data_IF_499155452676
#
_entry.id   IF_499155452676
#
_cell.length_a   1.000
_cell.length_b   1.000
_cell.length_c   1.000
_cell.angle_alpha   90.00
_cell.angle_beta   90.00
_cell.angle_gamma   90.00
#
_symmetry.space_group_name_H-M   'P 1'
#
loop_
_entity.id
_entity.type
_entity.pdbx_description
1 polymer ?
#
# COMPACT_ATOMS: atom_id res chain seq x y z
N UNK A 1 -11.07 10.90 -26.01
CA UNK A 1 -10.76 9.51 -25.41
C UNK A 1 -11.05 9.61 -24.39
N UNK A 2 -11.92 8.97 -23.18
CA UNK A 2 -12.17 9.29 -21.65
C UNK A 2 -11.61 7.81 -21.27
N UNK A 3 -11.00 6.75 -21.94
CA UNK A 3 -10.26 5.54 -21.12
C UNK A 3 -8.53 5.80 -21.78
N UNK A 4 -8.06 6.06 -20.75
CA UNK A 4 -6.51 5.70 -20.81
C UNK A 4 -6.44 4.78 -19.94
N UNK A 5 -5.92 3.58 -19.83
CA UNK A 5 -5.45 2.14 -19.85
C UNK A 5 -4.98 2.40 -18.33
N UNK A 6 -3.85 3.61 -18.20
CA UNK A 6 -3.41 4.10 -17.22
C UNK A 6 -4.25 5.26 -16.39
N UNK A 7 -4.97 5.29 -16.56
CA UNK A 7 -5.68 6.55 -15.80
C UNK A 7 -6.48 6.83 -14.90
N UNK A 8 -6.66 6.04 -13.94
CA UNK A 8 -7.86 6.08 -12.74
C UNK A 8 -8.92 7.21 -13.06
N UNK A 9 -10.43 7.39 -13.45
CA UNK A 9 -11.24 8.31 -13.73
C UNK A 9 -11.63 8.59 -12.09
N UNK A 10 -11.00 9.78 -11.75
CA UNK A 10 -11.52 10.88 -10.35
C UNK A 10 -13.34 10.97 -10.56
N UNK A 11 -13.80 10.52 -9.67
CA UNK A 11 -15.47 10.11 -9.51
C UNK A 11 -16.18 11.50 -8.62
N UNK A 12 -15.25 11.52 -7.73
CA UNK A 12 -15.09 12.57 -6.32
C UNK A 12 -14.26 13.10 -5.58
N UNK A 13 -13.96 14.16 -5.75
CA UNK A 13 -13.22 15.26 -4.89
C UNK A 13 -13.60 16.14 -3.73
N UNK A 14 -12.55 16.17 -2.40
CA UNK A 14 -13.31 16.57 -1.65
C UNK A 14 -12.83 18.23 -1.43
N UNK A 15 -12.77 18.93 -0.59
CA UNK A 15 -12.95 20.32 -0.50
C UNK A 15 -11.67 20.99 -0.88
N UNK A 16 -10.67 20.20 -0.45
CA UNK A 16 -9.06 20.59 -0.34
C UNK A 16 -8.24 19.86 -1.78
N UNK A 17 -9.00 19.45 -2.76
CA UNK A 17 -8.96 18.89 -3.97
C UNK A 17 -8.12 17.65 -3.71
N UNK A 18 -8.42 16.29 -1.97
CA UNK A 18 -8.22 15.54 -2.14
C UNK A 18 -9.51 14.69 -3.20
N UNK A 19 -8.27 13.29 -3.53
CA UNK A 19 -9.59 12.53 -4.61
C UNK A 19 -10.34 11.59 -2.87
N UNK A 20 -11.37 11.78 -3.15
CA UNK A 20 -12.80 10.85 -1.97
C UNK A 20 -13.01 9.56 -2.88
N UNK A 21 -12.88 9.74 -4.43
CA UNK A 21 -13.39 8.40 -5.02
C UNK A 21 -12.99 8.61 -6.43
N UNK A 22 -12.53 7.45 -6.86
CA UNK A 22 -11.82 7.11 -8.19
C UNK A 22 -12.62 6.07 -8.73
N UNK A 23 -12.84 5.79 -10.42
CA UNK A 23 -12.56 4.56 -10.75
C UNK A 23 -11.61 4.51 -10.98
N UNK A 24 -10.82 2.72 -10.37
CA UNK A 24 -9.00 2.34 -10.75
C UNK A 24 -9.78 1.91 -12.30
N UNK A 25 -7.97 2.52 -12.44
CA UNK A 25 -7.26 2.04 -13.91
C UNK A 25 -7.84 0.56 -14.08
N UNK A 26 -8.57 0.10 -15.46
CA UNK A 26 -9.35 -0.96 -15.54
C UNK A 26 -8.27 -1.80 -15.85
N UNK A 27 -6.47 -2.13 -15.98
CA UNK A 27 -5.89 -3.27 -15.48
C UNK A 27 -5.86 -3.69 -14.02
N UNK A 28 -6.09 -2.48 -13.24
CA UNK A 28 -5.86 -3.15 -11.67
C UNK A 28 -7.72 -3.69 -11.35
N UNK A 29 -8.62 -3.34 -12.34
CA UNK A 29 -9.76 -4.13 -11.79
C UNK A 29 -9.41 -5.30 -12.63
N UNK A 30 -9.09 -5.71 -13.67
CA UNK A 30 -9.02 -6.98 -14.16
C UNK A 30 -7.72 -7.76 -13.25
N UNK A 31 -6.56 -6.98 -12.71
CA UNK A 31 -5.49 -8.13 -12.13
C UNK A 31 -6.05 -8.60 -10.48
N UNK A 32 -7.27 -7.89 -10.54
CA UNK A 32 -8.33 -7.80 -8.95
C UNK A 32 -8.69 -9.22 -9.45
N UNK A 33 -9.47 -9.08 -10.09
CA UNK A 33 -10.53 -10.43 -10.39
C UNK A 33 -9.59 -11.39 -10.78
N UNK A 34 -8.26 -11.39 -11.74
CA UNK A 34 -7.27 -12.69 -11.57
C UNK A 34 -6.89 -12.48 -10.35
N UNK A 35 -6.39 -12.13 -10.01
CA UNK A 35 -5.89 -12.32 -8.34
C UNK A 35 -6.81 -13.05 -7.47
N UNK A 36 -7.92 -13.02 -7.35
CA UNK A 36 -9.27 -13.67 -7.02
C UNK A 36 -9.28 -14.83 -7.41
N UNK A 37 -8.97 -14.96 -8.58
CA UNK A 37 -9.66 -16.48 -9.14
C UNK A 37 -11.07 -16.53 -9.48
N UNK A 38 -11.43 -15.10 -9.80
CA UNK A 38 -13.46 -15.27 -9.83
C UNK A 38 -13.50 -16.27 -10.76
N UNK A 39 -14.25 -17.45 -10.56
CA UNK A 39 -15.07 -18.19 -11.56
C UNK A 39 -16.87 -17.83 -11.71
N UNK A 40 -17.06 -18.84 -12.42
CA UNK A 40 -18.75 -18.85 -12.51
C UNK A 40 -18.80 -19.42 -11.58
N UNK A 41 -20.51 -19.16 -11.03
CA UNK A 41 -21.22 -19.47 -9.54
C UNK A 41 -21.18 -18.65 -8.25
N UNK A 42 -19.39 -18.20 -8.43
CA UNK A 42 -19.18 -17.43 -7.01
C UNK A 42 -20.28 -16.30 -6.89
N UNK A 43 -19.82 -16.17 -5.31
CA UNK A 43 -20.22 -15.23 -5.15
C UNK A 43 -19.86 -14.25 -4.36
N UNK A 44 -19.53 -13.07 -4.94
CA UNK A 44 -18.51 -11.70 -4.68
C UNK A 44 -19.19 -10.64 -4.06
N UNK A 45 -18.49 -10.43 -3.12
CA UNK A 45 -18.21 -8.83 -2.32
C UNK A 45 -17.18 -7.87 -2.65
N UNK A 46 -17.49 -7.12 -3.61
CA UNK A 46 -16.98 -6.37 -4.06
C UNK A 46 -17.33 -4.18 -2.65
N UNK A 47 -16.00 -4.45 -1.88
CA UNK A 47 -15.83 -3.11 -0.83
C UNK A 47 -15.20 -1.77 -2.04
N UNK A 48 -15.84 -0.60 -1.85
CA UNK A 48 -15.51 0.15 -3.08
C UNK A 48 -16.66 0.23 -4.06
N UNK A 49 -17.65 1.08 -4.03
CA UNK A 49 -18.54 1.25 -5.27
C UNK A 49 -18.20 1.90 -6.31
N UNK A 50 -18.08 1.75 -7.94
CA UNK A 50 -18.48 2.14 -8.95
C UNK A 50 -19.21 2.00 -9.78
N UNK A 51 -20.27 0.48 -9.46
CA UNK A 51 -21.10 -0.22 -9.97
C UNK A 51 -20.18 -0.41 -11.43
N UNK A 52 -19.58 -0.11 -11.99
CA UNK A 52 -18.29 -0.40 -13.19
C UNK A 52 -17.90 -1.91 -13.07
N UNK A 53 -17.00 -2.20 -11.93
CA UNK A 53 -16.41 -3.77 -11.52
C UNK A 53 -17.20 -4.22 -10.78
N UNK A 54 -18.29 -3.84 -9.91
CA UNK A 54 -19.28 -4.72 -9.71
C UNK A 54 -20.17 -5.42 -11.15
N UNK A 55 -20.45 -4.83 -12.13
CA UNK A 55 -20.38 -5.53 -13.74
C UNK A 55 -19.42 -6.23 -14.26
N UNK A 56 -18.44 -5.92 -14.30
CA UNK A 56 -17.47 -7.10 -14.57
C UNK A 56 -17.27 -8.42 -14.02
N UNK A 57 -17.28 -8.32 -12.87
CA UNK A 57 -17.24 -9.23 -11.70
C UNK A 57 -18.58 -10.61 -11.76
N UNK A 58 -19.88 -9.47 -12.02
CA UNK A 58 -21.05 -10.16 -12.63
C UNK A 58 -21.24 -11.06 -14.16
N UNK A 59 -20.62 -10.08 -15.02
CA UNK A 59 -20.11 -11.28 -16.36
C UNK A 59 -19.04 -12.55 -15.92
N UNK A 60 -18.36 -12.20 -14.98
CA UNK A 60 -17.52 -13.30 -14.61
C UNK A 60 -17.88 -14.56 -13.97
N UNK A 61 -18.84 -13.94 -13.10
CA UNK A 61 -19.49 -14.97 -11.98
C UNK A 61 -20.84 -15.67 -12.74
N UNK A 62 -21.46 -14.95 -13.93
CA UNK A 62 -22.49 -15.76 -15.05
C UNK A 62 -23.71 -15.66 -13.59
N UNK A 63 -24.62 -16.67 -14.79
CA UNK A 63 -26.19 -16.11 -14.17
C UNK A 63 -26.41 -16.86 -12.97
N UNK A 64 -25.53 -18.01 -12.52
CA UNK A 64 -25.27 -18.46 -11.08
C UNK A 64 -24.78 -18.30 -9.92
N UNK A 65 -24.21 -17.21 -10.24
CA UNK A 65 -23.08 -16.05 -9.21
C UNK A 65 -23.88 -15.32 -8.79
N UNK A 66 -23.63 -14.45 -7.70
CA UNK A 66 -24.14 -13.17 -7.05
C UNK A 66 -22.74 -12.17 -7.02
N UNK A 67 -23.07 -11.05 -6.66
CA UNK A 67 -22.23 -9.73 -6.75
C UNK A 67 -23.20 -8.95 -5.78
N UNK A 68 -22.39 -8.98 -4.59
CA UNK A 68 -22.68 -7.57 -3.91
C UNK A 68 -21.71 -6.28 -3.74
N UNK A 69 -21.75 -5.26 -3.81
CA UNK A 69 -21.04 -4.16 -3.76
C UNK A 69 -21.15 -3.31 -2.75
N UNK A 70 -20.32 -2.93 -2.14
CA UNK A 70 -20.65 -1.98 -0.88
C UNK A 70 -20.15 -0.61 -1.15
N UNK A 71 -20.06 0.23 -0.42
CA UNK A 71 -19.90 1.99 -0.22
C UNK A 71 -20.25 2.24 0.82
N UNK A 72 -19.67 3.41 1.29
CA UNK A 72 -19.99 4.03 2.30
C UNK A 72 -20.78 5.64 2.45
N UNK A 73 -20.80 5.95 0.93
CA UNK A 73 -21.01 7.13 0.05
C UNK A 73 -22.48 7.28 -0.43
N UNK A 74 -23.59 7.42 0.15
CA UNK A 74 -24.85 7.24 -0.31
C UNK A 74 -25.15 8.07 -2.07
N UNK A 75 -24.18 8.68 -2.42
CA UNK A 75 -24.31 9.37 -3.75
C UNK A 75 -23.70 8.71 -4.41
N UNK A 76 -22.27 7.82 -4.00
CA UNK A 76 -21.89 6.79 -5.07
C UNK A 76 -22.88 5.85 -4.98
N UNK A 77 -23.49 4.89 -4.26
CA UNK A 77 -24.42 3.50 -3.95
C UNK A 77 -25.94 4.56 -5.05
N UNK A 78 -26.10 5.09 -4.96
CA UNK A 78 -27.37 5.96 -5.40
C UNK A 78 -27.38 5.70 -7.11
N UNK A 79 -25.61 5.95 -7.22
CA UNK A 79 -25.38 6.57 -8.93
C UNK A 79 -25.09 4.91 -9.17
N UNK A 80 -24.24 3.96 -8.63
CA UNK A 80 -23.90 2.83 -8.98
C UNK A 80 -25.71 2.08 -9.61
N UNK A 81 -26.26 2.06 -8.31
CA UNK A 81 -27.60 1.35 -8.94
C UNK A 81 -28.29 1.67 -9.71
N UNK A 82 -28.40 2.85 -10.10
CA UNK A 82 -29.20 3.52 -11.15
C UNK A 82 -28.55 3.25 -12.55
N UNK A 83 -26.93 3.19 -12.94
CA UNK A 83 -26.11 2.47 -14.04
C UNK A 83 -25.97 1.38 -14.29
N UNK A 84 -26.48 0.47 -12.97
CA UNK A 84 -26.03 -0.80 -13.27
C UNK A 84 -28.07 -1.18 -13.86
N UNK A 85 -28.99 -0.70 -13.38
CA UNK A 85 -30.42 -0.77 -13.52
C UNK A 85 -30.46 -0.53 -15.28
N UNK A 86 -30.49 0.74 -15.55
CA UNK A 86 -29.91 1.03 -17.02
C UNK A 86 -28.87 0.19 -17.94
N UNK A 87 -28.16 -0.51 -17.37
CA UNK A 87 -26.97 -1.67 -18.24
C UNK A 87 -27.48 -2.72 -17.91
N UNK A 88 -28.07 -3.19 -17.66
CA UNK A 88 -29.34 -4.46 -16.92
C UNK A 88 -28.78 -5.30 -16.57
N UNK A 89 -27.87 -4.89 -15.10
CA UNK A 89 -27.34 -5.70 -13.60
C UNK A 89 -28.20 -5.56 -12.64
N UNK A 90 -29.28 -4.64 -12.63
CA UNK A 90 -29.88 -4.45 -11.87
C UNK A 90 -30.26 -5.81 -10.75
N UNK A 91 -30.81 -7.02 -11.22
CA UNK A 91 -31.27 -8.08 -10.74
C UNK A 91 -29.91 -8.77 -10.99
N UNK A 92 -28.50 -8.86 -10.90
CA UNK A 92 -27.45 -9.36 -10.71
C UNK A 92 -26.30 -8.75 -9.66
N UNK A 93 -26.35 -7.68 -9.71
CA UNK A 93 -25.71 -7.17 -8.26
C UNK A 93 -26.22 -6.41 -7.54
N UNK A 94 -26.18 -6.78 -6.48
CA UNK A 94 -26.80 -5.87 -5.57
C UNK A 94 -25.96 -4.73 -4.50
N UNK A 95 -26.24 -3.39 -4.89
CA UNK A 95 -25.80 -2.29 -4.53
C UNK A 95 -26.01 -2.04 -2.38
N UNK A 96 -25.37 -2.18 -1.80
CA UNK A 96 -25.38 -1.75 -0.07
C UNK A 96 -25.02 -0.25 0.30
N UNK A 97 -25.58 0.76 0.52
CA UNK A 97 -24.79 1.45 1.47
C UNK A 97 -24.35 1.15 3.08
N UNK A 98 -23.48 0.91 2.93
CA UNK A 98 -22.19 0.19 4.03
C UNK A 98 -21.28 0.94 4.64
N UNK A 99 -20.73 1.23 5.55
CA UNK A 99 -19.41 1.45 5.91
C UNK A 99 -18.76 -0.40 6.02
N UNK A 100 -18.16 -0.69 4.97
CA UNK A 100 -17.52 -2.10 4.67
C UNK A 100 -16.71 -2.43 6.29
N UNK A 101 -16.36 -1.77 7.45
CA UNK A 101 -15.81 -2.06 8.78
C UNK A 101 -16.69 -2.82 9.04
N UNK A 102 -17.98 -2.86 9.01
CA UNK A 102 -19.10 -3.93 9.59
C UNK A 102 -19.71 -5.14 8.55
N UNK A 103 -20.19 -5.91 9.09
CA UNK A 103 -20.59 -6.87 8.30
C UNK A 103 -21.97 -6.70 7.08
N UNK A 104 -21.71 -7.08 5.97
CA UNK A 104 -22.67 -6.75 5.00
C UNK A 104 -24.15 -7.51 5.63
N UNK A 105 -25.24 -7.44 5.74
CA UNK A 105 -26.65 -8.09 6.53
C UNK A 105 -26.67 -9.48 5.98
N UNK A 106 -27.31 -9.79 6.36
CA UNK A 106 -28.12 -11.49 5.96
C UNK A 106 -27.30 -12.28 6.00
N UNK A 107 -26.01 -12.41 6.81
CA UNK A 107 -25.43 -13.93 7.22
C UNK A 107 -25.05 -14.08 5.53
N UNK A 108 -24.42 -13.54 4.79
CA UNK A 108 -24.21 -14.16 3.65
C UNK A 108 -22.51 -14.55 3.18
N UNK A 109 -22.04 -15.37 2.66
CA UNK A 109 -20.78 -16.13 2.98
C UNK A 109 -20.25 -15.69 1.06
N UNK A 110 -19.44 -15.75 1.45
CA UNK A 110 -18.61 -15.08 -0.21
C UNK A 110 -17.17 -16.06 -0.48
N UNK A 111 -17.44 -16.41 -1.79
CA UNK A 111 -16.28 -17.11 -2.21
C UNK A 111 -14.98 -15.90 -2.62
N UNK A 112 -15.06 -15.00 -2.82
CA UNK A 112 -14.13 -14.27 -2.83
C UNK A 112 -14.87 -12.43 -2.21
N UNK A 113 -13.77 -12.04 -1.96
CA UNK A 113 -13.83 -10.36 -1.31
C UNK A 113 -12.80 -9.89 -1.88
N UNK A 114 -12.91 -8.83 -2.81
CA UNK A 114 -12.89 -7.65 -3.55
C UNK A 114 -12.26 -6.44 -3.21
N UNK A 115 -11.14 -5.73 -2.24
CA UNK A 115 -11.61 -4.70 -1.72
C UNK A 115 -11.23 -3.44 -2.87
N UNK A 116 -11.49 -2.48 -3.06
CA UNK A 116 -11.32 -1.54 -4.21
C UNK A 116 -10.57 0.01 -3.59
N UNK A 117 -10.78 -0.32 -2.32
CA UNK A 117 -9.70 0.68 -1.76
C UNK A 117 -8.47 0.52 -0.85
N UNK A 118 -7.70 1.66 -0.59
CA UNK A 118 -6.45 1.23 0.06
C UNK A 118 -6.40 1.00 2.03
N UNK A 119 -6.20 -0.14 2.21
CA UNK A 119 -6.53 -0.63 3.69
C UNK A 119 -5.57 -0.76 4.58
N UNK A 120 -5.49 -0.04 5.81
CA UNK A 120 -3.99 -0.41 7.17
C UNK A 120 -4.48 -1.59 7.55
N UNK A 121 -5.33 -2.31 6.81
CA UNK A 121 -5.52 -3.77 8.09
C UNK A 121 -6.98 -4.51 7.12
N UNK A 122 -6.53 -5.92 7.77
CA UNK A 122 -7.93 -6.86 7.07
C UNK A 122 -9.03 -7.04 8.39
N UNK A 123 -10.01 -6.85 7.94
CA UNK A 123 -11.20 -6.54 9.33
C UNK A 123 -11.78 -7.46 9.36
N UNK A 124 -11.98 -8.25 10.79
CA UNK A 124 -12.96 -9.05 11.01
C UNK A 124 -14.36 -9.34 10.55
N UNK A 125 -14.22 -8.36 9.88
CA UNK A 125 -16.05 -8.32 9.41
C UNK A 125 -15.91 -9.00 8.23
N UNK A 126 -14.99 -8.91 7.24
CA UNK A 126 -14.88 -9.54 6.01
C UNK A 126 -14.35 -10.95 6.75
N UNK A 127 -13.37 -11.85 7.32
CA UNK A 127 -12.84 -12.47 7.66
C UNK A 127 -14.12 -13.43 7.67
N UNK A 128 -15.23 -12.71 8.99
CA UNK A 128 -15.95 -13.98 9.32
C UNK A 128 -17.50 -14.27 8.38
N UNK A 129 -17.38 -13.37 6.97
CA UNK A 129 -17.91 -13.59 6.06
C UNK A 129 -17.44 -13.79 4.49
N UNK A 130 -15.95 -14.21 4.93
CA UNK A 130 -15.08 -15.42 3.85
C UNK A 130 -15.33 -16.69 4.11
N UNK A 131 -15.52 -17.32 2.63
CA UNK A 131 -15.68 -19.13 3.31
C UNK A 131 -14.27 -19.60 3.45
N UNK A 132 -14.71 -21.24 3.62
CA UNK A 132 -13.42 -21.64 4.28
C UNK A 132 -12.24 -21.54 3.01
N UNK A 133 -12.88 -22.01 1.82
CA UNK A 133 -12.17 -22.18 0.75
C UNK A 133 -11.77 -20.72 0.03
N UNK A 134 -12.25 -19.48 0.53
CA UNK A 134 -12.13 -18.41 -0.26
C UNK A 134 -10.82 -17.64 -0.19
N UNK A 135 -11.23 -16.79 -1.06
CA UNK A 135 -9.89 -15.84 -1.41
C UNK A 135 -10.02 -14.15 -1.06
N UNK A 136 -9.43 -13.41 -0.25
CA UNK A 136 -9.67 -11.74 -0.34
C UNK A 136 -8.56 -11.36 -0.72
N UNK A 137 -8.98 -10.32 -1.33
CA UNK A 137 -7.62 -9.70 -2.25
C UNK A 137 -7.82 -8.15 -1.74
N UNK A 138 -6.84 -7.54 -0.81
CA UNK A 138 -6.46 -6.44 -0.36
C UNK A 138 -5.50 -5.54 -0.79
N UNK A 139 -5.79 -4.40 -0.70
CA UNK A 139 -4.64 -2.91 -1.09
C UNK A 139 -4.08 -3.04 0.31
N UNK A 140 -3.86 -3.64 0.35
CA UNK A 140 -2.88 -3.52 2.01
C UNK A 140 -1.89 -2.57 1.99
N UNK A 141 -1.58 -1.82 2.87
CA UNK A 141 -0.98 -0.46 3.35
C UNK A 141 0.20 -1.29 4.39
N UNK A 142 1.15 -1.13 3.67
CA UNK A 142 2.34 -1.37 4.94
C UNK A 142 3.48 0.16 4.97
N UNK A 143 3.66 0.65 6.12
CA UNK A 143 4.11 1.83 6.15
C UNK A 143 3.98 3.29 5.22
N UNK A 144 3.06 3.21 4.36
CA UNK A 144 2.28 3.85 3.63
C UNK A 144 2.95 3.16 1.67
N UNK A 145 3.29 1.85 1.89
CA UNK A 145 3.95 1.29 0.79
C UNK A 145 2.31 0.20 0.50
N UNK A 146 1.84 0.38 -0.35
CA UNK A 146 0.76 -0.56 -1.01
C UNK A 146 0.96 -1.94 -1.88
N UNK A 147 0.21 -2.41 -1.63
CA UNK A 147 0.45 -4.18 -2.66
C UNK A 147 -1.33 -4.28 -2.88
N UNK A 148 -1.79 -4.76 -3.65
CA UNK A 148 -2.59 -5.70 -3.86
C UNK A 148 -2.39 -6.92 -3.55
N UNK A 149 -2.89 -7.89 -2.01
CA UNK A 149 -2.14 -9.00 -1.62
C UNK A 149 -3.82 -9.71 -1.68
N UNK A 150 -3.66 -11.00 -2.41
CA UNK A 150 -4.90 -12.27 -2.65
C UNK A 150 -4.07 -13.10 -1.20
N UNK A 151 -5.21 -13.51 -0.10
CA UNK A 151 -5.46 -14.35 0.72
C UNK A 151 -5.87 -14.88 0.39
N UNK A 152 -5.39 -16.33 0.72
CA UNK A 152 -6.47 -17.57 1.27
C UNK A 152 -6.04 -18.37 2.72
N UNK A 153 -7.00 -19.08 3.35
CA UNK A 153 -6.58 -19.34 4.71
C UNK A 153 -5.73 -20.48 4.40
N UNK A 154 -5.13 -20.82 5.88
CA UNK A 154 -4.03 -21.59 6.36
C UNK A 154 -4.10 -21.85 7.58
N UNK A 155 -5.28 -22.47 7.99
CA UNK A 155 -5.40 -23.09 9.60
C UNK A 155 -6.00 -21.43 10.28
N UNK A 156 -5.33 -20.83 11.23
CA UNK A 156 -5.42 -19.76 11.71
C UNK A 156 -4.95 -18.57 11.66
N UNK A 157 -4.41 -18.47 9.96
CA UNK A 157 -3.59 -17.63 9.35
C UNK A 157 -4.25 -17.30 8.18
N UNK A 158 -3.54 -16.44 7.85
CA UNK A 158 -4.03 -16.13 5.82
C UNK A 158 -2.52 -15.92 5.21
N UNK A 159 -2.62 -16.68 4.12
CA UNK A 159 -0.98 -16.51 3.80
C UNK A 159 -1.56 -15.84 2.03
N UNK A 160 -0.68 -15.42 1.22
CA UNK A 160 -0.48 -14.62 0.31
C UNK A 160 -0.45 -15.83 -0.89
N UNK A 161 -1.32 -15.42 -1.79
CA UNK A 161 -1.31 -16.38 -3.72
C UNK A 161 -0.72 -15.72 -4.90
N UNK A 162 -0.86 -14.40 -3.91
CA UNK A 162 -0.64 -13.34 -5.33
C UNK A 162 -0.05 -11.96 -4.40
N UNK A 163 0.52 -11.68 -5.43
CA UNK A 163 1.12 -9.79 -4.79
C UNK A 163 1.46 -8.92 -5.96
N UNK A 164 0.86 -7.78 -5.89
CA UNK A 164 0.76 -6.73 -7.02
C UNK A 164 1.23 -5.60 -6.54
N UNK A 165 1.93 -4.50 -7.13
CA UNK A 165 2.42 -3.50 -6.78
C UNK A 165 1.04 -2.40 -7.17
N UNK A 166 0.17 -1.78 -6.27
CA UNK A 166 -0.54 -0.75 -6.76
C UNK A 166 -1.02 0.45 -5.93
N UNK A 167 -1.82 1.41 -6.12
CA UNK A 167 -2.45 2.86 -5.72
C UNK A 167 -3.86 2.57 -5.68
N UNK A 168 -4.00 3.46 -4.56
CA UNK A 168 -5.81 3.07 -3.66
C UNK A 168 -5.80 3.88 -3.58
N UNK A 169 -7.34 5.17 -3.24
CA UNK A 169 -8.06 5.94 -2.61
C UNK A 169 -7.99 5.26 -0.90
N UNK A 170 -7.77 5.94 -0.36
CA UNK A 170 -7.23 5.54 1.05
C UNK A 170 -9.30 5.08 1.99
N UNK A 171 -9.52 4.10 2.05
CA UNK A 171 -10.70 4.08 3.15
C UNK A 171 -10.78 4.90 4.00
N UNK A 172 -12.50 4.85 3.82
CA UNK A 172 -13.36 5.99 4.83
C UNK A 172 -13.68 5.10 5.89
N UNK A 173 -14.62 5.88 6.61
CA UNK A 173 -15.33 4.82 7.81
C UNK A 173 -14.44 4.55 9.15
N UNK A 174 -15.29 4.33 10.00
CA UNK A 174 -14.34 3.54 11.11
C UNK A 174 -13.13 3.16 11.04
N UNK A 175 -12.83 2.45 10.20
CA UNK A 175 -11.42 1.51 9.66
C UNK A 175 -10.72 2.73 9.13
N UNK A 176 -10.94 3.74 9.31
CA UNK A 176 -9.98 4.71 8.29
C UNK A 176 -8.80 5.10 9.49
N UNK A 177 -7.64 5.21 8.51
CA UNK A 177 -6.19 5.02 9.10
C UNK A 177 -5.39 7.02 8.25
N UNK A 178 -5.95 7.59 9.21
CA UNK A 178 -4.69 9.01 8.23
C UNK A 178 -3.39 9.09 8.48
N UNK A 179 -2.66 8.85 7.63
CA UNK A 179 -1.28 9.12 7.76
C UNK A 179 -0.83 10.38 8.29
N UNK A 180 0.05 10.71 9.52
CA UNK A 180 0.48 11.78 10.08
C UNK A 180 1.80 12.46 9.10
N UNK A 181 1.46 13.67 8.76
CA UNK A 181 2.52 14.39 8.01
C UNK A 181 3.23 15.42 8.80
N UNK A 182 4.75 15.42 8.67
CA UNK A 182 6.17 16.59 9.77
C UNK A 182 5.83 17.04 8.24
N UNK A 183 5.94 19.13 8.21
CA UNK A 183 6.62 19.20 7.62
C UNK A 183 7.83 20.17 8.05
N UNK A 184 8.47 19.72 7.04
CA UNK A 184 10.18 20.30 7.52
C UNK A 184 10.66 21.85 6.20
N UNK A 185 10.14 23.07 6.83
CA UNK A 185 10.67 23.57 6.25
C UNK A 185 12.16 23.98 5.57
N UNK A 186 11.99 23.87 4.34
CA UNK A 186 13.32 24.92 3.38
C UNK A 186 14.14 25.97 3.19
N UNK A 187 15.21 26.20 4.01
CA UNK A 187 16.03 27.53 3.68
C UNK A 187 15.49 28.45 2.56
N UNK A 188 15.45 27.34 1.26
CA UNK A 188 15.41 27.74 0.08
C UNK A 188 13.77 28.28 -0.23
N UNK A 189 13.14 28.10 1.09
CA UNK A 189 11.27 28.35 0.27
C UNK A 189 11.23 27.03 -0.35
N UNK A 190 9.34 26.71 0.61
CA UNK A 190 8.89 25.70 0.23
C UNK A 190 9.06 25.01 2.00
N UNK A 191 8.74 23.19 1.48
CA UNK A 191 8.84 22.86 2.50
C UNK A 191 9.17 21.09 2.21
N UNK A 192 9.40 20.09 2.71
CA UNK A 192 9.79 18.85 2.54
C UNK A 192 8.55 18.02 3.74
N UNK A 193 7.75 17.53 3.21
CA UNK A 193 6.48 17.02 3.53
C UNK A 193 7.18 15.18 3.99
N UNK A 194 7.08 14.70 5.25
CA UNK A 194 7.22 13.67 5.37
C UNK A 194 6.19 12.66 6.06
N UNK A 195 5.71 11.80 5.57
CA UNK A 195 4.54 10.98 5.56
C UNK A 195 4.49 9.52 6.47
N UNK A 196 3.98 9.62 7.87
CA UNK A 196 4.01 8.32 8.31
C UNK A 196 3.07 7.77 8.88
N UNK A 197 2.89 6.41 8.45
CA UNK A 197 1.90 5.60 8.47
C UNK A 197 2.07 4.31 10.32
N UNK A 198 3.54 3.95 10.78
CA UNK A 198 3.71 3.99 11.88
C UNK A 198 5.30 4.56 12.36
N UNK A 199 5.56 4.16 13.56
CA UNK A 199 6.65 5.02 13.80
C UNK A 199 6.79 6.72 13.48
N UNK A 200 5.94 7.46 14.23
CA UNK A 200 5.71 8.85 13.97
C UNK A 200 6.86 9.50 15.08
N UNK A 201 7.86 10.17 14.85
CA UNK A 201 8.27 10.62 16.03
C UNK A 201 7.81 10.85 17.51
N UNK A 202 8.39 10.72 17.91
CA UNK A 202 7.77 10.63 19.57
C UNK A 202 7.05 12.64 19.85
N UNK A 203 8.82 13.23 19.40
CA UNK A 203 8.87 14.59 19.82
C UNK A 203 9.37 15.25 18.11
N UNK A 204 8.27 15.54 17.58
CA UNK A 204 8.55 16.04 15.96
C UNK A 204 9.81 17.60 15.85
N UNK A 205 9.59 18.25 16.92
CA UNK A 205 10.38 19.58 17.11
C UNK A 205 11.56 19.77 16.96
N UNK A 206 12.12 18.29 17.45
CA UNK A 206 13.75 18.12 16.97
C UNK A 206 14.09 18.40 15.73
N UNK A 207 13.18 18.30 15.17
CA UNK A 207 13.46 18.00 13.51
C UNK A 207 13.23 19.99 12.63
N UNK A 208 12.65 20.97 13.87
CA UNK A 208 12.58 21.49 13.42
C UNK A 208 14.00 22.73 13.29
N UNK A 209 14.28 22.95 11.90
CA UNK A 209 15.42 23.59 11.35
C UNK A 209 16.81 22.89 10.24
N UNK A 210 16.19 21.22 10.51
CA UNK A 210 16.94 20.46 10.27
C UNK A 210 17.92 20.76 9.43
N UNK A 211 16.63 20.86 8.18
CA UNK A 211 17.27 21.26 6.38
C UNK A 211 18.17 22.06 6.41
N UNK A 212 18.43 22.94 7.26
CA UNK A 212 19.53 23.94 7.42
C UNK A 212 20.72 23.37 8.15
N UNK A 213 20.65 22.51 8.18
CA UNK A 213 22.35 21.88 8.97
C UNK A 213 23.10 21.31 8.02
N UNK A 214 24.33 21.06 8.25
CA UNK A 214 25.35 20.82 6.83
C UNK A 214 24.72 19.10 6.65
N UNK A 215 25.09 18.80 5.49
CA UNK A 215 24.68 17.86 5.04
C UNK A 215 25.95 16.43 5.29
N UNK A 216 25.15 15.03 5.22
CA UNK A 216 26.10 13.99 5.35
C UNK A 216 25.56 12.89 4.02
N UNK A 217 26.59 11.65 3.91
CA UNK A 217 26.17 11.15 3.07
C UNK A 217 26.70 9.60 2.81
N UNK A 218 25.74 8.57 3.09
CA UNK A 218 26.94 7.44 2.91
C UNK A 218 26.47 6.58 2.02
N UNK A 219 27.12 5.93 1.24
CA UNK A 219 27.11 4.89 0.02
C UNK A 219 27.18 3.92 0.50
N UNK A 220 26.14 2.71 -0.64
CA UNK A 220 26.28 1.37 -0.11
C UNK A 220 27.22 0.31 -0.74
N UNK A 221 27.57 0.75 -1.98
CA UNK A 221 29.06 -0.02 -2.29
C UNK A 221 27.40 -0.52 -3.04
N UNK A 222 26.27 -1.02 -3.27
CA UNK A 222 25.46 -2.03 -4.35
C UNK A 222 25.25 -0.93 -5.19
N UNK A 223 25.54 -1.26 -6.37
CA UNK A 223 25.34 -1.13 -7.64
C UNK A 223 23.54 -1.24 -8.76
N UNK A 224 22.84 -0.62 -9.06
CA UNK A 224 21.92 -1.37 -10.20
C UNK A 224 21.89 -0.37 -11.16
N UNK A 225 21.27 -1.31 -12.09
CA UNK A 225 20.99 -1.16 -13.59
C UNK A 225 20.03 0.11 -13.38
N UNK A 226 19.97 0.96 -14.54
CA UNK A 226 18.99 1.26 -14.66
C UNK A 226 17.25 1.44 -15.11
N UNK A 227 17.86 -0.30 -15.46
CA UNK A 227 16.07 -0.27 -15.75
C UNK A 227 15.25 -1.60 -14.40
N UNK A 228 15.96 -1.41 -13.58
CA UNK A 228 15.90 -2.48 -12.28
C UNK A 228 14.74 -1.69 -11.23
N UNK A 229 13.86 -1.95 -11.22
CA UNK A 229 12.58 -1.57 -10.51
C UNK A 229 12.80 -1.58 -8.79
N UNK A 230 12.61 -0.54 -7.91
CA UNK A 230 12.93 -0.71 -6.51
C UNK A 230 11.83 -0.89 -6.04
N UNK A 231 10.70 -1.72 -6.65
CA UNK A 231 9.25 -1.61 -5.31
C UNK A 231 9.78 -2.91 -4.15
N UNK A 232 10.60 -3.71 -4.39
CA UNK A 232 11.14 -4.30 -3.32
C UNK A 232 11.76 -3.82 -2.27
N UNK A 233 12.77 -2.97 -2.42
CA UNK A 233 13.54 -2.03 -1.79
C UNK A 233 13.14 -1.23 -1.03
N UNK A 234 11.69 -0.72 -1.37
CA UNK A 234 10.78 -0.27 -0.50
C UNK A 234 9.57 -0.69 0.12
N UNK A 235 9.31 -1.62 -0.28
CA UNK A 235 9.21 -2.59 1.07
C UNK A 235 9.75 -2.89 2.19
N UNK A 236 10.99 -3.68 1.62
CA UNK A 236 12.18 -3.85 2.71
C UNK A 236 12.49 -2.57 3.61
N UNK A 237 12.51 -1.39 2.71
CA UNK A 237 12.85 -0.05 4.32
C UNK A 237 11.88 -0.35 4.78
N UNK A 238 10.41 -0.07 4.29
CA UNK A 238 9.29 -0.33 5.05
C UNK A 238 9.40 -1.11 6.34
N UNK A 239 9.55 -2.39 6.38
CA UNK A 239 9.63 -3.48 6.88
C UNK A 239 10.61 -3.11 8.14
N UNK A 240 11.46 -2.85 7.59
CA UNK A 240 13.17 -3.37 8.35
C UNK A 240 13.49 -2.04 8.85
N UNK A 241 13.24 -0.65 8.28
CA UNK A 241 13.86 0.42 8.69
C UNK A 241 13.34 1.44 9.40
N UNK A 242 13.01 1.50 10.81
CA UNK A 242 12.72 2.19 12.12
C UNK A 242 12.18 3.56 11.89
N UNK A 243 11.61 4.22 11.84
CA UNK A 243 11.27 5.69 11.47
C UNK A 243 11.05 6.04 9.89
N UNK A 244 10.54 4.83 9.25
CA UNK A 244 10.63 5.07 7.82
C UNK A 244 9.38 5.84 7.30
N UNK A 245 9.36 6.37 6.57
CA UNK A 245 8.51 7.96 6.04
C UNK A 245 8.61 8.17 4.42
N UNK A 246 7.57 8.21 3.85
CA UNK A 246 7.47 8.42 2.64
C UNK A 246 7.64 9.89 2.33
N UNK A 247 8.60 10.71 1.05
CA UNK A 247 8.87 12.21 1.61
C UNK A 247 8.18 12.45 0.36
N UNK A 248 7.63 13.81 -0.02
CA UNK A 248 7.05 14.62 -0.64
C UNK A 248 8.21 16.36 -0.94
N UNK A 249 8.94 16.42 -1.90
CA UNK A 249 9.70 18.08 -1.47
C UNK A 249 8.98 18.74 -2.53
N UNK A 250 8.21 19.95 -2.13
CA UNK A 250 7.69 21.10 -3.29
C UNK A 250 8.57 21.82 -3.66
N UNK A 251 7.98 22.47 -5.07
CA UNK A 251 8.79 23.34 -6.30
C UNK A 251 9.61 24.08 -5.83
N UNK A 252 10.95 24.25 -5.57
CA UNK A 252 11.35 25.75 -4.84
C UNK A 252 12.88 25.13 -3.76
N UNK A 253 12.42 23.84 -2.97
CA UNK A 253 13.23 23.34 -1.89
C UNK A 253 14.28 23.05 -2.67
N UNK A 254 15.53 23.02 -1.55
CA UNK A 254 16.82 22.39 -2.14
C UNK A 254 16.93 20.59 -2.97
N UNK A 255 15.87 19.64 -2.08
CA UNK A 255 15.74 18.89 -2.31
C UNK A 255 14.54 18.67 -3.83
N UNK A 256 14.09 19.13 -3.83
CA UNK A 256 13.25 18.98 -5.63
C UNK A 256 14.04 18.91 -6.38
N UNK A 257 14.97 19.91 -5.99
CA UNK A 257 16.42 20.32 -6.97
C UNK A 257 17.06 19.13 -7.48
N UNK A 258 17.20 18.35 -7.16
CA UNK A 258 18.06 16.76 -6.70
C UNK A 258 17.14 16.31 -7.60
N UNK A 259 17.45 16.41 -9.09
CA UNK A 259 16.27 15.45 -10.00
C UNK A 259 16.86 13.72 -9.64
N UNK A 260 15.70 13.66 -9.36
CA UNK A 260 15.51 11.68 -8.85
C UNK A 260 14.10 11.23 -8.36
N UNK A 261 13.86 10.01 -8.97
CA UNK A 261 12.86 9.66 -8.54
C UNK A 261 13.06 9.41 -6.82
N UNK A 262 12.37 10.13 -5.97
CA UNK A 262 12.83 10.13 -4.14
C UNK A 262 11.42 9.95 -3.58
N UNK A 263 11.07 9.39 -2.80
CA UNK A 263 9.23 8.91 -2.14
C UNK A 263 9.51 8.53 -0.67
N UNK A 264 10.76 8.08 -0.63
CA UNK A 264 11.29 7.67 1.04
C UNK A 264 12.27 7.98 1.76
N UNK A 265 12.31 7.93 3.13
CA UNK A 265 13.59 8.61 4.29
C UNK A 265 13.63 7.53 5.14
N UNK A 266 13.96 8.29 6.64
CA UNK A 266 13.89 7.72 7.54
C UNK A 266 14.12 9.09 8.53
N UNK A 267 13.50 9.40 9.12
CA UNK A 267 13.85 10.23 10.68
C UNK A 267 14.49 9.04 12.05
N UNK A 268 15.49 9.60 12.10
CA UNK A 268 16.58 8.92 13.81
C UNK A 268 16.38 10.20 14.70
N UNK A 269 15.52 10.26 15.56
CA UNK A 269 15.81 11.31 16.87
C UNK A 269 15.51 12.54 15.90
N UNK A 270 16.66 13.69 16.10
CA UNK A 270 16.53 14.88 15.45
C UNK A 270 17.35 14.75 14.24
N UNK A 271 16.92 13.88 13.05
CA UNK A 271 18.00 13.82 11.95
C UNK A 271 17.62 13.22 11.53
N UNK A 272 17.23 13.15 9.98
CA UNK A 272 16.70 12.88 8.66
C UNK A 272 17.57 12.90 7.90
N UNK A 273 17.00 11.26 6.77
CA UNK A 273 17.94 11.10 6.01
C UNK A 273 16.90 10.15 4.71
N UNK A 274 17.49 10.70 3.32
CA UNK A 274 16.49 10.10 2.62
C UNK A 274 17.09 9.40 1.35
N UNK A 275 16.47 8.48 0.73
CA UNK A 275 17.28 8.31 -0.27
C UNK A 275 18.20 8.79 -1.43
N UNK A 276 19.14 8.02 -1.65
CA UNK A 276 19.60 9.26 -2.94
C UNK A 276 20.93 7.77 -3.29
N UNK A 277 20.84 8.35 -5.10
CA UNK A 277 21.92 7.64 -6.24
C UNK A 277 22.75 8.31 -6.33
N UNK A 278 24.08 7.66 -7.16
CA UNK A 278 24.87 8.46 -7.72
C UNK A 278 25.46 7.40 -8.73
N UNK A 279 25.70 8.04 -10.15
CA UNK A 279 26.88 7.10 -10.91
C UNK A 279 27.75 6.31 -10.50
N UNK A 280 27.68 4.98 -10.69
CA UNK A 280 28.07 4.05 -10.32
C UNK A 280 29.61 4.47 -11.30
N UNK A 281 31.12 3.54 -10.35
CA UNK A 281 32.12 3.99 -10.63
C UNK A 281 32.40 3.24 -12.18
N UNK A 282 31.84 2.18 -12.09
CA UNK A 282 32.10 1.25 -13.39
C UNK A 282 31.80 2.16 -14.72
N UNK A 283 30.64 3.42 -14.97
CA UNK A 283 30.22 4.03 -15.45
C UNK A 283 29.01 3.24 -16.40
N UNK A 284 28.27 2.13 -15.82
CA UNK A 284 26.71 1.53 -15.93
C UNK A 284 25.88 1.70 -14.47
N UNK A 285 24.89 2.33 -14.97
CA UNK A 285 23.68 2.41 -13.33
C UNK A 285 24.10 3.43 -12.44
N UNK A 286 23.89 3.07 -11.32
CA UNK A 286 23.76 4.08 -9.80
C UNK A 286 24.39 3.42 -8.63
N UNK A 287 24.99 3.44 -8.12
CA UNK A 287 25.21 3.58 -6.80
C UNK A 287 24.10 3.84 -5.73
N UNK A 288 23.36 3.20 -4.72
CA UNK A 288 22.49 3.43 -4.46
C UNK A 288 23.23 4.08 -2.52
N UNK A 289 22.80 4.55 -2.10
CA UNK A 289 22.76 5.18 -0.51
C UNK A 289 21.73 6.47 -0.16
N UNK A 290 21.97 7.32 0.92
CA UNK A 290 21.68 8.06 1.26
C UNK A 290 22.21 9.33 1.75
N UNK A 291 21.21 10.44 1.65
CA UNK A 291 21.85 11.85 1.99
C UNK A 291 21.04 11.94 3.22
N UNK A 292 21.87 13.04 4.28
CA UNK A 292 21.31 13.21 5.54
C UNK A 292 21.65 14.54 6.43
N UNK A 293 20.15 15.19 6.95
CA UNK A 293 20.64 16.14 7.90
C UNK A 293 20.66 16.06 8.77
N UNK A 294 20.84 16.79 10.26
CA UNK A 294 20.75 16.94 11.60
C UNK A 294 21.97 16.47 11.88
N UNK A 295 22.10 16.68 12.80
CA UNK A 295 23.36 16.25 13.79
C UNK A 295 23.78 15.08 14.22
N UNK A 296 23.08 14.22 14.13
CA UNK A 296 23.48 12.47 13.81
C UNK A 296 23.10 11.85 12.61
N UNK A 297 22.89 13.08 11.33
CA UNK A 297 22.63 12.71 9.93
C UNK A 297 23.48 11.43 9.58
N UNK A 298 24.62 11.82 10.07
CA UNK A 298 26.03 10.31 9.39
C UNK A 298 25.22 8.95 9.90
N UNK A 299 24.73 9.35 11.25
CA UNK A 299 24.13 7.53 11.63
C UNK A 299 23.13 7.52 11.06
N UNK A 300 22.14 8.49 10.64
CA UNK A 300 20.89 8.28 10.14
C UNK A 300 20.93 7.86 8.45
N UNK A 301 22.49 8.18 7.86
CA UNK A 301 22.63 7.49 6.26
C UNK A 301 23.11 6.52 6.15
N UNK A 302 23.84 6.14 7.60
CA UNK A 302 24.74 4.74 7.49
C UNK A 302 23.64 3.93 7.73
N UNK A 303 22.21 3.60 8.76
CA UNK A 303 21.59 3.01 9.02
C UNK A 303 20.51 3.09 7.85
N UNK A 304 20.45 3.60 6.54
CA UNK A 304 19.92 3.47 5.71
C UNK A 304 20.68 2.33 4.54
N UNK A 305 21.80 3.00 4.37
CA UNK A 305 23.11 2.22 3.62
C UNK A 305 23.27 0.73 4.04
N UNK A 306 23.21 0.36 5.53
CA UNK A 306 23.32 -0.65 6.26
C UNK A 306 21.90 -1.28 5.51
N UNK A 307 20.77 -1.09 5.67
CA UNK A 307 19.32 -2.13 4.98
C UNK A 307 19.41 -2.05 3.71
N UNK A 308 20.11 -1.03 2.63
CA UNK A 308 20.39 -0.94 1.13
C UNK A 308 21.39 -2.36 0.69
N UNK A 309 22.22 -2.62 1.79
CA UNK A 309 23.61 -3.60 1.40
C UNK A 309 22.97 -4.84 2.45
N UNK A 310 22.11 -4.85 3.29
CA UNK A 310 21.23 -6.18 3.58
C UNK A 310 20.13 -6.70 2.43
N UNK A 311 19.03 -5.91 2.17
CA UNK A 311 18.33 -5.95 0.66
C UNK A 311 19.16 -7.04 -0.19
N UNK A 312 20.45 -6.27 -0.43
CA UNK A 312 21.31 -6.22 -2.24
C UNK A 312 21.46 -8.17 -1.70
N UNK A 313 21.87 -8.35 -0.11
CA UNK A 313 21.68 -9.54 -0.12
C UNK A 313 20.85 -10.53 0.51
N UNK A 314 19.88 -10.26 0.57
CA UNK A 314 18.72 -11.19 1.45
C UNK A 314 17.61 -11.09 0.39
N UNK A 315 17.38 -10.34 -0.02
CA UNK A 315 16.06 -9.65 -1.41
C UNK A 315 16.06 -9.76 -2.89
N UNK A 316 16.97 -8.88 -3.08
CA UNK A 316 17.22 -7.99 -4.44
C UNK A 316 17.24 -9.21 -5.65
N UNK A 317 17.85 -10.79 -5.72
CA UNK A 317 18.01 -11.52 -6.42
C UNK A 317 17.01 -12.81 -6.21
N UNK A 318 16.50 -13.18 -4.76
CA UNK A 318 16.01 -14.02 -4.52
C UNK A 318 14.48 -13.83 -5.19
N UNK A 319 13.22 -14.78 -4.53
CA UNK A 319 11.92 -14.89 -4.90
C UNK A 319 11.56 -13.49 -4.53
N UNK A 320 9.81 -13.75 -5.17
CA UNK A 320 9.30 -12.63 -4.64
C UNK A 320 8.85 -12.80 -3.36
N UNK A 321 8.68 -11.95 -2.27
CA UNK A 321 8.51 -11.49 -0.76
C UNK A 321 6.63 -12.20 -0.64
N UNK A 322 7.01 -13.16 0.51
CA UNK A 322 5.64 -13.80 0.92
C UNK A 322 5.19 -12.83 1.90
N UNK A 323 3.45 -13.30 1.87
CA UNK A 323 3.42 -12.33 2.85
C UNK A 323 2.02 -13.91 4.00
N UNK A 324 1.93 -13.37 4.83
CA UNK A 324 0.93 -13.90 6.26
C UNK A 324 0.20 -12.55 7.23
N UNK A 325 -0.98 -12.98 7.09
CA UNK A 325 -1.56 -12.15 8.15
C UNK A 325 -2.02 -13.04 8.78
N UNK A 326 -2.05 -13.33 10.43
CA UNK A 326 -2.25 -12.95 11.81
C UNK A 326 -3.42 -13.13 12.18
N UNK A 327 -4.76 -12.87 12.23
CA UNK A 327 -6.09 -12.33 12.77
C UNK A 327 -5.44 -12.14 14.13
N UNK A 328 -6.41 -11.74 14.86
CA UNK A 328 -6.22 -11.33 16.81
C UNK A 328 -6.80 -12.65 16.98
N UNK A 329 -6.46 -13.00 17.84
CA UNK A 329 -6.50 -14.66 18.84
C UNK A 329 -5.99 -16.21 18.38
N UNK A 330 -4.79 -15.53 16.71
CA UNK A 330 -4.57 -16.72 16.27
C UNK A 330 -3.06 -16.84 17.22
N UNK A 331 -2.13 -17.93 16.93
CA UNK A 331 -0.94 -18.63 17.59
C UNK A 331 0.51 -17.49 17.50
N UNK A 332 0.04 -15.91 16.43
CA UNK A 332 0.80 -15.47 15.50
C UNK A 332 1.91 -15.96 15.19
N UNK A 333 3.13 -14.87 14.87
CA UNK A 333 3.76 -15.55 13.71
C UNK A 333 5.23 -16.25 14.46
N UNK A 334 5.11 -16.43 15.81
CA UNK A 334 6.77 -16.92 16.37
C UNK A 334 7.12 -15.38 16.41
N UNK A 335 8.94 -16.35 16.56
CA UNK A 335 9.96 -15.36 16.87
C UNK A 335 10.10 -15.27 15.32
N UNK A 336 10.33 -14.47 15.18
CA UNK A 336 10.84 -14.00 13.64
C UNK A 336 12.61 -13.62 13.41
N UNK A 337 12.41 -14.56 12.09
CA UNK A 337 14.04 -14.80 11.39
C UNK A 337 14.37 -13.58 10.87
N UNK A 338 15.69 -13.07 10.50
CA UNK A 338 16.34 -11.67 10.68
C UNK A 338 15.96 -11.32 8.78
N UNK A 339 15.18 -12.20 8.05
CA UNK A 339 14.41 -11.61 6.96
C UNK A 339 13.39 -12.17 6.91
N UNK A 340 11.97 -11.82 7.90
CA UNK A 340 11.18 -11.95 7.99
C UNK A 340 10.80 -10.30 8.79
N UNK A 341 9.77 -9.11 7.67
CA UNK A 341 9.32 -8.33 8.97
C UNK A 341 7.67 -8.39 9.43
N UNK A 342 7.78 -8.11 10.60
CA UNK A 342 6.61 -7.76 11.28
C UNK A 342 6.08 -6.50 11.65
N UNK A 343 4.84 -6.22 10.63
CA UNK A 343 3.94 -5.34 11.30
C UNK A 343 2.78 -5.44 12.02
N UNK A 344 2.87 -4.65 12.92
CA UNK A 344 1.73 -4.70 13.90
C UNK A 344 0.35 -4.15 13.66
N UNK A 345 -0.73 -4.47 13.15
CA UNK A 345 -1.65 -4.17 12.55
C UNK A 345 -2.81 -4.03 14.19
N UNK A 346 -4.21 -3.35 13.43
CA UNK A 346 -4.85 -3.10 14.98
C UNK A 346 -5.89 -4.71 14.97
N UNK A 347 -5.91 -5.22 14.27
CA UNK A 347 -7.00 -6.60 14.20
C UNK A 347 -5.94 -8.07 13.90
N UNK A 348 -4.79 -7.72 13.73
CA UNK A 348 -3.51 -8.85 13.80
C UNK A 348 -2.38 -8.25 12.96
N UNK A 349 -1.47 -9.30 13.00
CA UNK A 349 0.10 -9.19 12.36
C UNK A 349 -0.04 -9.48 11.22
N UNK A 350 0.55 -8.61 10.36
CA UNK A 350 0.87 -8.80 9.34
C UNK A 350 2.33 -8.85 9.35
N UNK A 351 2.66 -10.22 8.21
CA UNK A 351 4.38 -10.54 8.59
C UNK A 351 4.56 -10.62 6.58
N UNK A 352 6.03 -10.24 6.39
CA UNK A 352 6.80 -10.29 4.98
C UNK A 352 7.70 -10.87 5.30
N UNK A 353 7.75 -12.06 4.11
CA UNK A 353 9.11 -12.83 4.04
C UNK A 353 9.57 -13.09 3.19
N UNK A 354 11.05 -12.40 2.85
CA UNK A 354 12.22 -12.70 1.82
C UNK A 354 12.44 -13.89 1.61
N UNK A 355 12.08 -14.92 0.68
CA UNK A 355 12.98 -16.34 0.78
C UNK A 355 14.57 -16.15 0.35
N UNK A 356 15.13 -17.34 0.76
CA UNK A 356 17.25 -16.97 0.07
C UNK A 356 16.59 -17.96 -0.85
N UNK A 357 17.90 -17.63 -1.58
CA UNK A 357 18.31 -17.60 -3.27
C UNK A 357 18.66 -19.35 -2.43
N UNK A 358 17.78 -20.49 -3.08
CA UNK A 358 18.28 -21.84 -2.74
C UNK A 358 18.89 -22.12 -3.92
#
# INVERSE_FOLDING_TARGET
>A
MVYAIDRSVITKTGEHGEHLSSVSATYIQAREIEQAGVTAGMRVLEVGSGGYNAALLAEVVGADGAVVTVDIDPDITSRATALLAETGYGDRVRVVQLDAAHVVPGEEMFDAIIVTVGVWDVLPAWLSQLTSEGVIVVPLRMNGVTRTIAFRRDGDRLVSTSTEVAGFVPMQGDSARPERILRLPDPQGGAVSLRFDLGVPDDPRLLDGVLATGRSEAWSQVEVAGSESFADLYLWMAGFLPGFCLLHAEEGTALSAERGWFPFGVVRGNSFAYFAFRPAAGGSGSELGARAYGPHGEEAAAAMAAQIRAWDRHARRGPAPTFAYWPAGSGGPGEAAGNVAVLEKTHGVLTISWPEVS
#
